data_IF_866558749103
#
_entry.id   IF_866558749103
#
_cell.length_a   1.000
_cell.length_b   1.000
_cell.length_c   1.000
_cell.angle_alpha   90.00
_cell.angle_beta   90.00
_cell.angle_gamma   90.00
#
_symmetry.space_group_name_H-M   'P 1'
#
loop_
_entity.id
_entity.type
_entity.pdbx_description
1 polymer ?
#
# COMPACT_ATOMS: atom_id res chain seq x y z
N UNK A 1 -2.64 16.01 -16.58
CA UNK A 1 -2.33 14.50 -16.32
C UNK A 1 -3.54 14.04 -16.64
N UNK A 2 -3.54 12.72 -17.39
CA UNK A 2 -4.37 11.67 -17.64
C UNK A 2 -4.80 10.45 -16.62
N UNK A 3 -5.88 10.47 -16.31
CA UNK A 3 -5.78 9.27 -15.22
C UNK A 3 -6.27 8.07 -16.09
N UNK A 4 -5.94 6.75 -15.52
CA UNK A 4 -6.52 5.43 -15.82
C UNK A 4 -6.53 4.90 -14.73
N UNK A 5 -7.50 4.33 -14.89
CA UNK A 5 -8.17 3.00 -13.03
C UNK A 5 -7.57 1.68 -14.22
N UNK A 6 -6.59 0.89 -13.43
CA UNK A 6 -6.14 -0.38 -13.96
C UNK A 6 -6.55 -1.21 -12.78
N UNK A 7 -6.44 -2.36 -13.07
CA UNK A 7 -6.61 -3.78 -12.45
C UNK A 7 -4.82 -3.69 -12.10
N UNK A 8 -4.95 -3.42 -9.99
CA UNK A 8 -3.71 -3.39 -9.59
C UNK A 8 -3.41 -4.80 -9.29
N UNK A 9 -4.05 -5.96 -9.05
CA UNK A 9 -3.98 -7.29 -8.92
C UNK A 9 -3.37 -7.42 -10.36
N UNK A 10 -3.98 -7.60 -11.19
CA UNK A 10 -3.13 -7.96 -12.25
C UNK A 10 -1.83 -7.11 -12.28
N UNK A 11 -1.38 -6.29 -12.45
CA UNK A 11 -0.08 -5.28 -12.79
C UNK A 11 0.75 -6.25 -11.59
N UNK A 12 0.67 -6.56 -10.22
CA UNK A 12 1.15 -7.06 -9.10
C UNK A 12 1.73 -8.54 -9.24
N UNK A 13 0.59 -9.32 -10.34
CA UNK A 13 0.80 -10.37 -10.91
C UNK A 13 1.72 -10.67 -12.25
N UNK A 14 2.23 -9.61 -12.73
CA UNK A 14 2.42 -9.60 -14.25
C UNK A 14 3.69 -8.72 -14.35
N UNK A 15 3.56 -7.78 -14.15
CA UNK A 15 4.92 -6.17 -14.49
C UNK A 15 5.41 -5.95 -13.41
N UNK A 16 4.38 -5.33 -12.27
CA UNK A 16 5.56 -4.66 -11.08
C UNK A 16 4.67 -5.23 -9.90
N UNK A 17 5.34 -6.23 -8.96
CA UNK A 17 4.97 -6.35 -7.78
C UNK A 17 4.92 -5.65 -6.88
N UNK A 18 5.09 -4.10 -6.96
CA UNK A 18 5.37 -3.65 -6.06
C UNK A 18 4.20 -2.47 -6.40
N UNK A 19 3.53 -2.36 -7.32
CA UNK A 19 2.30 -1.44 -7.89
C UNK A 19 1.61 -1.89 -6.42
N UNK A 20 1.58 -0.01 -5.79
CA UNK A 20 0.66 -0.19 -4.32
C UNK A 20 -0.02 1.60 -4.78
N UNK A 21 -1.59 1.48 -5.41
CA UNK A 21 -2.83 1.91 -5.12
C UNK A 21 -2.57 3.06 -5.85
N UNK A 22 -1.24 3.58 -6.52
CA UNK A 22 -1.28 4.70 -7.99
C UNK A 22 0.14 4.24 -8.69
N UNK A 23 0.43 4.86 -9.69
CA UNK A 23 1.68 5.11 -10.14
C UNK A 23 1.66 5.84 -11.41
N UNK A 24 2.97 6.86 -11.49
CA UNK A 24 3.42 7.90 -12.54
C UNK A 24 4.24 7.03 -13.37
N UNK A 25 4.67 7.77 -14.09
CA UNK A 25 6.00 7.25 -15.04
C UNK A 25 7.44 7.75 -14.00
N UNK A 26 7.29 7.88 -13.43
CA UNK A 26 8.67 9.09 -12.15
C UNK A 26 8.80 7.46 -11.45
N UNK A 27 7.64 6.42 -11.12
CA UNK A 27 7.67 5.48 -10.13
C UNK A 27 7.53 4.17 -11.15
N UNK A 28 7.23 4.19 -12.18
CA UNK A 28 6.72 2.85 -12.86
C UNK A 28 7.21 3.09 -14.79
N UNK A 29 8.10 2.70 -14.68
CA UNK A 29 8.20 3.36 -16.78
C UNK A 29 7.54 2.70 -17.34
N UNK A 30 6.63 1.76 -17.14
CA UNK A 30 5.81 1.18 -17.97
C UNK A 30 3.83 2.06 -18.20
N UNK A 31 4.27 2.76 -16.92
CA UNK A 31 3.06 4.12 -17.18
C UNK A 31 3.29 5.28 -17.93
N UNK A 32 2.74 5.31 -18.94
CA UNK A 32 3.29 6.40 -20.21
C UNK A 32 3.17 7.84 -19.46
N UNK A 33 4.12 8.64 -20.07
CA UNK A 33 4.15 9.76 -19.43
C UNK A 33 3.40 10.64 -19.71
N UNK A 34 3.23 11.48 -18.63
CA UNK A 34 1.53 12.39 -18.62
C UNK A 34 0.54 11.57 -17.77
N UNK A 35 0.54 10.09 -17.58
CA UNK A 35 -0.53 9.48 -17.10
C UNK A 35 -0.31 8.91 -16.05
N UNK A 36 -1.34 9.11 -14.83
CA UNK A 36 -1.23 8.64 -13.78
C UNK A 36 -2.11 7.22 -13.22
N UNK A 37 -1.93 6.01 -13.35
CA UNK A 37 -2.47 5.21 -13.39
C UNK A 37 -2.85 4.95 -11.29
N UNK A 38 -4.22 4.38 -11.25
CA UNK A 38 -5.00 4.43 -10.18
C UNK A 38 -5.55 3.11 -10.18
N UNK A 39 -5.67 1.99 -8.73
CA UNK A 39 -6.34 1.00 -8.44
C UNK A 39 -7.97 1.52 -8.51
N UNK A 40 -8.83 0.07 -9.23
CA UNK A 40 -10.43 0.88 -9.74
C UNK A 40 -10.88 0.76 -8.65
N UNK A 41 -10.27 0.18 -7.29
CA UNK A 41 -11.15 0.47 -6.06
C UNK A 41 -10.43 1.61 -5.23
N UNK A 42 -9.65 2.63 -5.69
CA UNK A 42 -9.53 3.92 -5.05
C UNK A 42 -10.05 4.88 -6.05
N UNK A 43 -11.13 4.46 -6.80
CA UNK A 43 -11.87 5.10 -8.10
C UNK A 43 -12.85 6.56 -6.98
N UNK A 44 -13.45 6.14 -5.82
CA UNK A 44 -13.73 6.76 -5.01
C UNK A 44 -12.84 7.61 -4.51
N UNK A 45 -11.68 7.55 -4.31
CA UNK A 45 -10.34 8.65 -4.08
C UNK A 45 -9.38 8.87 -4.41
N UNK A 46 -9.78 9.00 -6.04
CA UNK A 46 -8.99 9.34 -6.94
C UNK A 46 -8.60 11.03 -6.77
N UNK A 47 -9.22 11.82 -6.05
CA UNK A 47 -9.06 12.90 -6.38
C UNK A 47 -7.43 13.24 -5.01
N UNK A 48 -7.75 12.34 -4.12
CA UNK A 48 -6.60 12.40 -3.28
C UNK A 48 -5.44 12.13 -3.76
N UNK A 49 -5.87 10.61 -4.65
CA UNK A 49 -4.36 10.37 -5.53
C UNK A 49 -3.51 11.68 -6.69
N UNK A 50 -4.51 12.12 -6.99
CA UNK A 50 -4.17 13.37 -7.94
C UNK A 50 -3.63 14.46 -6.96
N UNK A 51 -4.09 14.65 -5.88
CA UNK A 51 -3.79 15.48 -4.88
C UNK A 51 -1.76 15.10 -4.04
N UNK A 52 -1.80 13.77 -4.07
CA UNK A 52 -0.68 13.16 -3.35
C UNK A 52 0.42 13.14 -4.46
N UNK A 53 0.10 13.14 -5.52
CA UNK A 53 1.03 13.30 -6.98
C UNK A 53 1.81 14.23 -7.52
N UNK A 54 0.71 15.45 -7.63
CA UNK A 54 1.13 17.21 -7.57
C UNK A 54 2.00 17.51 -5.97
N UNK A 55 1.52 16.97 -4.61
CA UNK A 55 2.69 17.35 -4.30
C UNK A 55 3.61 16.50 -4.30
N UNK A 56 3.79 15.52 -4.16
CA UNK A 56 5.06 14.87 -4.66
C UNK A 56 5.58 15.89 -5.45
N UNK A 57 5.06 16.23 -6.76
CA UNK A 57 6.09 16.83 -7.75
C UNK A 57 5.96 18.57 -7.59
N UNK A 58 5.65 18.71 -6.66
CA UNK A 58 6.32 20.28 -5.89
C UNK A 58 6.82 20.55 -5.13
N UNK A 59 6.99 19.42 -4.38
CA UNK A 59 8.28 18.98 -3.27
C UNK A 59 8.81 18.16 -3.54
N UNK A 60 9.38 17.52 -4.82
CA UNK A 60 9.98 16.60 -5.32
C UNK A 60 11.49 16.45 -4.88
N UNK A 61 12.35 17.61 -4.37
CA UNK A 61 13.68 18.06 -3.71
C UNK A 61 13.61 17.60 -1.94
N UNK A 62 12.26 17.52 -1.36
CA UNK A 62 12.55 17.50 -0.11
C UNK A 62 12.74 15.64 0.08
N UNK A 63 12.87 15.34 1.16
CA UNK A 63 12.81 13.38 1.74
C UNK A 63 11.25 12.99 1.74
N UNK A 64 11.31 11.82 1.33
CA UNK A 64 9.53 11.09 1.28
C UNK A 64 9.15 11.09 2.93
N UNK A 65 9.57 10.97 4.04
CA UNK A 65 8.97 11.58 5.25
C UNK A 65 8.82 13.28 5.15
N UNK A 66 9.22 13.91 4.81
CA UNK A 66 8.58 14.96 4.94
C UNK A 66 7.60 15.61 3.91
N UNK A 67 7.63 15.03 3.01
CA UNK A 67 6.19 15.12 1.52
C UNK A 67 5.37 14.18 2.76
N UNK A 68 5.77 13.19 2.79
CA UNK A 68 4.33 12.17 3.89
C UNK A 68 3.56 13.30 4.92
N UNK A 69 4.58 13.82 5.86
CA UNK A 69 4.36 14.62 6.86
C UNK A 69 3.44 15.49 6.29
N UNK A 70 3.49 16.08 5.45
CA UNK A 70 3.10 17.29 4.54
C UNK A 70 1.53 16.97 4.61
N UNK A 71 1.54 15.94 3.10
CA UNK A 71 0.19 15.20 3.19
C UNK A 71 -0.54 14.52 4.18
N UNK A 72 -0.02 14.39 5.31
CA UNK A 72 -1.18 13.89 6.74
C UNK A 72 -1.62 15.25 7.35
N UNK A 73 -0.72 16.60 7.16
CA UNK A 73 -0.98 17.35 7.86
C UNK A 73 -2.68 17.87 6.97
N UNK A 74 -2.10 18.32 5.10
CA UNK A 74 -2.94 18.94 4.30
C UNK A 74 -4.34 17.67 3.79
N UNK A 75 -3.98 16.29 3.69
CA UNK A 75 -5.31 15.60 3.49
C UNK A 75 -6.26 14.98 4.42
N UNK A 76 -5.57 14.52 5.64
CA UNK A 76 -6.48 14.01 6.37
C UNK A 76 -7.18 14.76 7.81
N UNK A 77 -8.64 14.38 7.56
CA UNK A 77 -9.55 15.07 8.58
C UNK A 77 -8.88 15.11 9.38
N UNK A 78 -9.11 16.43 10.54
CA UNK A 78 -9.08 16.20 11.92
C UNK A 78 -10.14 15.69 12.64
N UNK A 79 -9.78 15.45 13.41
CA UNK A 79 -10.89 14.51 14.82
C UNK A 79 -10.92 13.26 14.86
N UNK A 80 -11.81 12.44 15.60
CA UNK A 80 -11.46 10.79 15.78
C UNK A 80 -12.06 10.17 14.51
N UNK A 81 -11.51 8.97 13.79
CA UNK A 81 -12.29 8.35 12.93
C UNK A 81 -13.34 7.78 12.84
N UNK A 82 -13.96 7.37 12.13
CA UNK A 82 -15.11 6.59 12.31
C UNK A 82 -15.10 5.04 12.71
N UNK A 83 -15.56 4.35 13.38
CA UNK A 83 -14.85 3.07 13.33
C UNK A 83 -14.54 2.10 11.65
N UNK A 84 -13.54 1.48 11.95
CA UNK A 84 -12.67 1.08 11.08
C UNK A 84 -11.71 0.04 10.57
N UNK A 85 -12.03 -0.95 11.97
CA UNK A 85 -11.95 -2.02 11.88
C UNK A 85 -12.68 -3.28 11.52
N UNK A 86 -12.87 -3.82 10.59
CA UNK A 86 -13.30 -4.56 9.57
C UNK A 86 -13.56 -6.26 10.49
N UNK A 87 -12.28 -6.93 10.78
CA UNK A 87 -11.62 -7.91 11.52
C UNK A 87 -10.46 -7.87 12.29
N UNK A 88 -10.48 -8.60 13.32
CA UNK A 88 -9.54 -8.78 14.41
C UNK A 88 -9.10 -10.56 14.04
N UNK A 89 -7.59 -10.74 13.57
CA UNK A 89 -6.88 -12.30 13.63
C UNK A 89 -5.76 -12.07 14.68
N UNK A 90 -5.58 -13.62 15.64
CA UNK A 90 -4.28 -13.29 16.30
C UNK A 90 -3.22 -14.73 15.71
N UNK A 91 -2.18 -14.30 15.16
CA UNK A 91 -1.30 -15.39 14.97
C UNK A 91 0.16 -14.91 16.40
N UNK A 92 0.09 -16.09 17.21
CA UNK A 92 0.67 -15.74 18.50
C UNK A 92 0.29 -14.36 19.34
N UNK A 93 1.67 -13.89 19.11
CA UNK A 93 1.92 -12.42 19.51
C UNK A 93 1.07 -11.21 18.87
N UNK A 94 1.16 -11.83 17.78
CA UNK A 94 0.55 -10.87 16.92
C UNK A 94 -0.63 -10.41 16.84
N UNK A 95 -1.14 -9.62 16.25
CA UNK A 95 -2.44 -9.21 15.77
C UNK A 95 -3.19 -8.89 14.29
N UNK A 96 -3.61 -9.58 13.34
CA UNK A 96 -3.72 -9.17 12.36
C UNK A 96 -5.08 -8.24 12.21
N UNK A 97 -5.22 -7.00 11.88
CA UNK A 97 -6.22 -6.19 11.68
C UNK A 97 -6.61 -5.74 10.31
N UNK A 98 -7.79 -6.09 9.59
CA UNK A 98 -8.32 -5.87 8.61
C UNK A 98 -9.12 -4.46 8.75
N UNK A 99 -9.16 -3.21 8.17
CA UNK A 99 -9.28 -2.51 8.48
C UNK A 99 -10.07 -1.37 7.18
N UNK A 100 -10.51 -0.72 6.92
CA UNK A 100 -11.13 0.10 6.27
C UNK A 100 -10.19 1.31 6.02
N UNK A 101 -9.53 1.03 4.38
CA UNK A 101 -8.25 1.53 4.50
C UNK A 101 -8.59 2.93 3.76
N UNK A 102 -10.03 3.03 3.45
CA UNK A 102 -10.94 5.03 2.69
C UNK A 102 -10.96 5.82 4.08
N UNK A 103 -11.39 4.88 5.38
CA UNK A 103 -10.99 5.35 6.68
C UNK A 103 -9.84 5.82 7.07
N UNK A 104 -8.68 4.71 7.02
CA UNK A 104 -7.43 5.20 7.46
C UNK A 104 -6.58 6.35 6.74
N UNK A 105 -7.07 6.34 5.12
CA UNK A 105 -6.29 7.18 4.46
C UNK A 105 -6.98 8.55 4.37
N UNK A 106 -8.04 8.87 4.85
CA UNK A 106 -8.69 9.84 5.06
C UNK A 106 -8.30 10.51 6.50
N UNK A 107 -8.19 10.28 7.74
CA UNK A 107 -8.45 10.33 8.84
C UNK A 107 -6.63 10.06 10.17
N UNK A 108 -6.14 9.15 9.05
CA UNK A 108 -4.58 8.90 9.81
C UNK A 108 -3.63 9.23 8.88
N UNK A 109 -3.76 8.34 7.72
CA UNK A 109 -2.61 8.35 6.82
C UNK A 109 -2.60 8.33 5.22
N UNK A 110 -2.93 9.32 4.41
CA UNK A 110 -3.13 9.48 3.16
C UNK A 110 -2.25 8.03 2.12
N UNK A 111 -1.26 7.75 2.68
CA UNK A 111 -0.50 7.21 1.91
C UNK A 111 -0.76 5.15 2.92
N UNK A 112 -1.40 4.92 3.39
CA UNK A 112 -1.99 3.83 3.53
C UNK A 112 -2.63 3.05 2.59
N UNK A 113 -1.69 2.12 1.66
CA UNK A 113 -2.41 1.54 0.70
C UNK A 113 -1.90 -0.12 0.76
N UNK A 114 -2.43 -1.04 0.31
CA UNK A 114 -2.45 -2.44 0.84
C UNK A 114 -2.38 -2.58 2.29
N UNK A 115 -0.97 -2.61 3.26
CA UNK A 115 -1.00 -2.80 4.59
C UNK A 115 0.17 -2.23 5.07
N UNK A 116 0.41 -2.67 6.53
CA UNK A 116 1.66 -1.98 6.83
C UNK A 116 1.60 -2.94 8.64
N UNK A 117 2.66 -2.36 8.92
CA UNK A 117 3.06 -2.69 10.54
C UNK A 117 3.92 -1.77 11.75
N UNK A 118 3.46 -2.00 12.45
CA UNK A 118 3.73 -1.57 14.04
C UNK A 118 5.35 -1.05 14.13
N UNK A 119 6.45 -1.53 13.42
CA UNK A 119 7.79 -0.91 12.77
C UNK A 119 8.16 0.04 12.06
N UNK A 120 7.06 -0.02 10.92
CA UNK A 120 7.32 1.14 9.54
C UNK A 120 6.03 2.16 10.28
N UNK A 121 5.21 1.83 10.85
CA UNK A 121 3.86 3.08 10.73
C UNK A 121 4.43 3.35 12.40
N UNK A 122 4.06 4.13 12.81
CA UNK A 122 4.22 4.73 14.19
C UNK A 122 2.44 4.89 14.95
N UNK A 123 1.70 5.00 13.89
CA UNK A 123 0.58 4.93 14.55
C UNK A 123 0.06 3.53 14.40
N UNK A 124 0.37 2.54 14.13
CA UNK A 124 0.30 1.28 14.18
C UNK A 124 0.46 0.70 15.47
N UNK A 125 -0.67 0.24 16.02
CA UNK A 125 -0.13 -0.34 17.89
C UNK A 125 1.01 -1.67 17.69
N UNK A 126 1.75 -1.61 18.95
CA UNK A 126 2.71 -2.68 18.60
C UNK A 126 2.04 -4.47 18.68
N UNK A 127 2.61 -5.11 18.06
CA UNK A 127 2.40 -6.42 17.31
C UNK A 127 0.80 -6.10 16.62
N UNK A 128 0.87 -5.48 16.00
CA UNK A 128 0.04 -5.59 14.73
C UNK A 128 0.40 -5.44 13.53
N UNK A 129 -0.59 -6.00 13.20
CA UNK A 129 0.06 -5.32 10.83
C UNK A 129 -1.57 -5.19 10.61
N UNK A 130 -1.84 -4.39 9.82
CA UNK A 130 -3.13 -3.57 9.55
C UNK A 130 -2.86 -3.87 7.72
N UNK A 131 -4.25 -4.57 7.57
CA UNK A 131 -4.61 -5.04 6.32
C UNK A 131 -5.84 -4.02 5.47
N UNK A 132 -5.36 -3.41 4.23
CA UNK A 132 -6.65 -2.42 3.95
C UNK A 132 -7.64 -3.59 3.12
N UNK A 133 -8.91 -3.74 3.76
CA UNK A 133 -9.96 -4.77 3.47
C UNK A 133 -10.44 -4.40 1.87
N UNK A 134 -10.24 -3.09 1.67
CA UNK A 134 -10.90 -3.04 0.48
C UNK A 134 -10.40 -3.72 -0.77
N UNK A 135 -8.83 -4.01 -1.08
CA UNK A 135 -8.18 -4.79 -1.43
C UNK A 135 -8.95 -6.77 -1.99
N UNK A 136 -8.76 -6.45 -3.24
CA UNK A 136 -9.47 -7.75 -3.62
C UNK A 136 -8.53 -9.18 -2.25
N UNK A 137 -9.60 -10.42 -1.82
CA UNK A 137 -9.48 -11.27 -1.06
C UNK A 137 -7.71 -11.70 -1.49
N UNK A 138 -7.67 -11.92 -2.78
CA UNK A 138 -6.45 -12.84 -3.46
C UNK A 138 -5.21 -12.14 -3.23
N UNK A 139 -5.57 -10.81 -3.34
CA UNK A 139 -4.31 -9.58 -2.87
C UNK A 139 -4.11 -9.63 -1.56
N UNK A 140 -5.43 -9.63 -1.10
CA UNK A 140 -4.87 -9.40 1.08
C UNK A 140 -3.68 -10.44 1.10
N UNK A 141 -4.40 -11.77 0.55
CA UNK A 141 -3.49 -13.03 1.19
C UNK A 141 -1.67 -12.60 1.20
N UNK A 142 -1.69 -11.90 -0.25
CA UNK A 142 -0.27 -11.47 -0.77
C UNK A 142 0.05 -10.34 0.30
N UNK A 143 -0.37 -9.43 0.27
CA UNK A 143 -0.10 -8.37 1.21
C UNK A 143 -0.07 -8.98 2.69
N UNK A 144 -0.53 -9.62 3.32
CA UNK A 144 -0.15 -10.12 4.55
C UNK A 144 0.87 -11.32 4.39
N UNK A 145 1.39 -11.64 3.54
CA UNK A 145 2.75 -12.35 3.40
C UNK A 145 4.21 -11.40 3.21
N UNK A 146 3.59 -10.42 2.70
CA UNK A 146 4.58 -9.14 2.73
C UNK A 146 4.98 -8.54 3.91
N UNK A 147 3.69 -8.22 4.78
CA UNK A 147 3.93 -7.49 5.95
C UNK A 147 4.08 -8.52 6.58
N UNK A 148 4.03 -9.92 6.81
CA UNK A 148 4.48 -10.69 7.71
C UNK A 148 5.93 -10.90 7.94
N UNK A 149 6.41 -11.16 6.47
CA UNK A 149 7.92 -11.28 6.50
C UNK A 149 8.94 -9.94 6.64
N UNK A 150 8.43 -9.09 5.95
CA UNK A 150 9.21 -7.40 6.45
C UNK A 150 9.03 -7.44 8.03
N UNK A 151 8.23 -7.35 8.43
CA UNK A 151 8.03 -6.56 10.36
C UNK A 151 8.59 -8.45 10.35
N UNK A 152 8.97 -9.97 10.41
CA UNK A 152 9.70 -10.31 11.10
C UNK A 152 11.34 -10.74 10.63
N UNK A 153 11.70 -9.83 9.72
CA UNK A 153 13.00 -9.17 9.48
C UNK A 153 13.52 -7.75 10.25
N UNK A 154 12.47 -7.24 10.32
CA UNK A 154 12.73 -6.12 11.52
C UNK A 154 13.18 -6.26 12.40
N UNK A 155 12.09 -7.20 13.13
CA UNK A 155 12.05 -7.62 14.52
C UNK A 155 13.40 -8.07 14.91
N UNK A 156 14.01 -8.83 13.89
CA UNK A 156 15.39 -9.17 13.99
C UNK A 156 16.80 -8.02 14.09
N UNK A 157 16.25 -6.75 13.69
CA UNK A 157 17.04 -6.10 13.23
C UNK A 157 17.38 -5.53 11.84
N UNK A 158 17.08 -6.22 10.58
CA UNK A 158 17.08 -5.25 9.24
C UNK A 158 16.72 -4.43 9.43
N UNK A 159 17.31 -3.38 8.34
CA UNK A 159 16.68 -2.37 8.07
C UNK A 159 15.34 -2.62 7.07
N UNK A 160 14.82 -1.02 7.02
CA UNK A 160 14.06 -1.52 6.36
C UNK A 160 13.86 -1.78 4.49
N UNK A 161 14.53 -0.77 3.95
CA UNK A 161 14.75 -1.05 2.74
C UNK A 161 15.35 -2.72 2.34
N UNK A 162 16.32 -3.30 3.22
CA UNK A 162 16.59 -4.68 2.69
C UNK A 162 15.64 -5.40 3.23
N UNK A 163 14.24 -5.35 4.40
CA UNK A 163 13.79 -5.95 4.94
C UNK A 163 12.35 -6.11 3.57
N UNK A 164 12.30 -5.20 2.88
CA UNK A 164 11.21 -4.64 2.15
C UNK A 164 11.48 -5.26 0.72
N UNK A 165 12.61 -5.51 0.17
CA UNK A 165 13.12 -6.44 -0.77
C UNK A 165 13.19 -7.49 -0.59
N UNK A 166 13.47 -8.38 0.53
CA UNK A 166 13.17 -9.53 0.94
C UNK A 166 11.96 -10.00 1.02
N UNK A 167 10.85 -8.83 1.27
CA UNK A 167 9.35 -9.39 1.42
C UNK A 167 8.85 -9.44 0.24
N UNK A 168 9.65 -8.31 -0.80
CA UNK A 168 8.89 -8.70 -2.48
C UNK A 168 9.25 -9.63 -2.96
N UNK A 169 10.59 -9.96 -2.74
CA UNK A 169 10.70 -11.46 -2.75
C UNK A 169 9.61 -12.79 -3.07
N UNK A 170 9.62 -12.61 -1.77
CA UNK A 170 8.46 -13.32 -1.01
C UNK A 170 7.41 -13.60 -1.03
N UNK A 171 6.74 -12.24 -1.58
CA UNK A 171 5.51 -12.26 -2.27
C UNK A 171 5.36 -12.91 -3.53
N UNK A 172 6.42 -12.18 -4.47
CA UNK A 172 6.71 -12.59 -6.10
C UNK A 172 6.80 -13.95 -5.75
N UNK A 173 7.24 -14.95 -5.49
CA UNK A 173 7.60 -16.49 -5.30
C UNK A 173 6.07 -17.04 -4.82
N UNK A 174 5.31 -16.43 -4.08
CA UNK A 174 4.02 -17.05 -3.80
C UNK A 174 3.18 -16.97 -4.98
N UNK A 175 3.45 -15.87 -5.57
CA UNK A 175 2.16 -14.99 -6.77
C UNK A 175 2.40 -16.10 -7.73
N UNK A 176 3.94 -16.56 -8.11
CA UNK A 176 3.96 -17.32 -9.31
C UNK A 176 3.53 -18.21 -8.76
N UNK A 177 3.35 -19.51 -7.76
CA UNK A 177 3.39 -20.13 -7.50
C UNK A 177 1.93 -20.33 -7.77
N UNK A 178 0.89 -19.41 -7.67
CA UNK A 178 -0.51 -19.28 -8.25
C UNK A 178 -0.96 -19.31 -9.56
N UNK A 179 0.47 -18.62 -10.34
CA UNK A 179 0.35 -19.36 -11.62
C UNK A 179 -0.26 -17.77 -12.21
N UNK A 180 1.15 -16.98 -13.24
CA UNK A 180 0.90 -16.01 -13.29
C UNK A 180 -0.42 -16.17 -14.96
N UNK A 181 -0.81 -17.27 -15.37
CA UNK A 181 -1.65 -17.37 -16.64
C UNK A 181 -2.90 -16.90 -16.25
N UNK A 182 -3.33 -17.21 -15.13
CA UNK A 182 -4.56 -16.99 -14.33
C UNK A 182 -4.88 -15.72 -14.80
N UNK A 183 -3.86 -14.50 -14.75
CA UNK A 183 -4.28 -13.00 -14.75
C UNK A 183 -3.82 -12.50 -16.05
N UNK A 184 -3.49 -13.06 -16.83
CA UNK A 184 -3.40 -12.67 -18.41
C UNK A 184 -4.04 -12.81 -19.40
N UNK A 185 -4.89 -13.97 -18.84
CA UNK A 185 -6.24 -14.00 -20.28
C UNK A 185 -7.38 -12.89 -19.68
N UNK A 186 -7.42 -12.09 -20.71
CA UNK A 186 -8.80 -11.56 -20.93
C UNK A 186 -9.39 -12.33 -21.80
#
# INVERSE_FOLDING_TARGET
>A
MKIRLVDGAKIRNTTNTDFAGFATHAYDSAVPKGELWIEDYLKPERDLMVHIVETEQRYKRRTFASIRARLQKEAAKHGTPPPFIKKRERRGSLAIIHVDGAVVRKYIDPYFFLGGHDLVYAYIPKNEIWIDALNSAKDTVFTLIHELHERALMARGMDYASAHDYALAEERYHRRKQGVARFTNN
#
